data_IF_917864051156
#
_entry.id   IF_917864051156
#
_cell.length_a   1.000
_cell.length_b   1.000
_cell.length_c   1.000
_cell.angle_alpha   90.00
_cell.angle_beta   90.00
_cell.angle_gamma   90.00
#
_symmetry.space_group_name_H-M   'P 1'
#
loop_
_entity.id
_entity.type
_entity.pdbx_description
1 polymer ?
#
# COMPACT_ATOMS: atom_id res chain seq x y z
N UNK A 1 9.21 -10.28 -6.84
CA UNK A 1 9.46 -10.28 -4.86
C UNK A 1 8.30 -9.25 -5.09
N UNK A 2 7.42 -9.37 -3.94
CA UNK A 2 6.75 -8.21 -3.67
C UNK A 2 7.26 -7.30 -3.34
N UNK A 3 7.05 -5.83 -3.81
CA UNK A 3 7.29 -4.66 -3.54
C UNK A 3 6.52 -3.42 -3.38
N UNK A 4 5.95 -3.01 -2.30
CA UNK A 4 5.53 -1.90 -1.85
C UNK A 4 5.94 -0.41 -2.17
N UNK A 5 7.37 0.10 -2.73
CA UNK A 5 7.80 1.27 -2.60
C UNK A 5 6.97 2.04 -3.85
N UNK A 6 6.36 1.68 -4.78
CA UNK A 6 5.13 2.28 -5.75
C UNK A 6 4.25 3.04 -4.12
N UNK A 7 3.81 2.25 -3.35
CA UNK A 7 2.54 2.38 -2.48
C UNK A 7 3.52 3.65 -1.65
N UNK A 8 4.27 3.52 -0.98
CA UNK A 8 5.07 4.85 -0.05
C UNK A 8 5.12 6.35 -0.88
N UNK A 9 5.96 6.18 -2.55
CA UNK A 9 6.04 6.89 -3.49
C UNK A 9 4.44 7.61 -3.45
N UNK A 10 3.36 7.16 -3.28
CA UNK A 10 2.24 7.65 -3.88
C UNK A 10 1.53 8.24 -2.33
N UNK A 11 1.92 7.52 -1.37
CA UNK A 11 1.51 8.20 0.00
C UNK A 11 2.21 9.96 0.31
N UNK A 12 3.38 10.22 -0.25
CA UNK A 12 4.25 10.95 -0.35
C UNK A 12 3.71 11.98 -1.37
N UNK A 13 3.43 11.73 -2.57
CA UNK A 13 2.73 12.33 -3.39
C UNK A 13 1.50 13.13 -3.23
N UNK A 14 0.66 12.36 -2.29
CA UNK A 14 -0.50 13.00 -1.68
C UNK A 14 -0.26 13.79 -0.34
N UNK A 15 0.55 13.71 0.21
CA UNK A 15 0.93 14.36 1.88
C UNK A 15 0.74 13.66 2.71
N UNK A 16 0.19 12.10 2.28
CA UNK A 16 0.03 11.38 3.31
C UNK A 16 0.99 10.67 4.36
N UNK A 17 0.74 10.01 5.35
CA UNK A 17 1.71 8.63 6.21
C UNK A 17 1.00 7.25 5.93
N UNK A 18 2.11 6.59 6.27
CA UNK A 18 1.46 5.21 6.21
C UNK A 18 0.62 5.16 7.16
N UNK A 19 0.95 5.67 8.44
CA UNK A 19 -0.02 5.73 9.70
C UNK A 19 -1.58 5.93 9.24
N UNK A 20 -2.24 6.63 7.79
CA UNK A 20 -3.19 7.61 7.61
C UNK A 20 -4.13 6.19 7.27
N UNK A 21 -3.46 5.14 6.57
CA UNK A 21 -4.05 4.22 6.02
C UNK A 21 -4.62 3.02 7.56
N UNK A 22 -4.79 3.25 8.37
CA UNK A 22 -5.07 2.74 9.67
C UNK A 22 -6.73 2.97 8.72
N UNK A 23 -6.99 3.91 8.96
CA UNK A 23 -8.56 4.30 8.40
C UNK A 23 -9.03 2.82 7.44
N UNK A 24 -8.80 2.46 6.94
CA UNK A 24 -8.99 1.13 6.01
C UNK A 24 -8.51 -0.37 6.31
N UNK A 25 -7.11 -0.39 6.89
CA UNK A 25 -7.02 -1.51 7.22
C UNK A 25 -6.09 -1.24 8.29
N UNK A 26 -5.64 -2.85 9.05
CA UNK A 26 -5.15 -2.74 10.52
C UNK A 26 -3.56 -2.13 10.37
N UNK A 27 -3.29 -2.14 11.63
CA UNK A 27 -1.55 -2.01 12.16
C UNK A 27 -1.15 -2.92 11.78
N UNK A 28 -1.62 -3.96 12.12
CA UNK A 28 -0.71 -5.21 11.34
C UNK A 28 -0.39 -5.75 9.45
N UNK A 29 -1.43 -5.14 9.11
CA UNK A 29 -1.15 -4.64 7.64
C UNK A 29 -0.56 -3.41 7.20
N UNK A 30 -0.49 -2.81 7.93
CA UNK A 30 0.26 -1.31 7.88
C UNK A 30 2.00 -2.05 8.01
N UNK A 31 2.09 -2.73 9.26
CA UNK A 31 3.43 -2.98 9.48
C UNK A 31 3.74 -3.86 8.20
N UNK A 32 3.18 -5.27 7.99
CA UNK A 32 3.22 -5.93 6.60
C UNK A 32 3.94 -5.21 5.09
N UNK A 33 3.41 -4.20 4.82
CA UNK A 33 3.56 -3.43 4.07
C UNK A 33 5.19 -2.78 3.94
N UNK A 34 5.13 -2.40 5.19
CA UNK A 34 6.96 -1.96 5.22
C UNK A 34 7.70 -2.65 5.09
N UNK A 35 7.56 -4.19 5.30
CA UNK A 35 8.51 -5.21 5.43
C UNK A 35 8.59 -6.20 3.77
N UNK A 36 7.88 -5.58 2.64
CA UNK A 36 7.37 -5.74 1.79
C UNK A 36 6.81 -7.93 1.38
N UNK A 37 5.97 -7.77 2.49
CA UNK A 37 5.15 -8.98 3.09
C UNK A 37 4.18 -9.17 2.39
N UNK A 38 3.74 -10.52 2.06
CA UNK A 38 2.45 -10.82 1.60
C UNK A 38 1.52 -10.39 2.27
N UNK A 39 0.33 -9.77 1.62
CA UNK A 39 -1.03 -9.32 1.89
C UNK A 39 -2.02 -9.42 0.85
N UNK A 40 -3.14 -9.60 1.36
CA UNK A 40 -4.16 -10.19 0.53
C UNK A 40 -4.82 -8.69 -0.80
N UNK A 41 -5.44 -9.52 -1.99
CA UNK A 41 -5.55 -8.82 -3.09
C UNK A 41 -6.51 -7.49 -2.50
N UNK A 42 -7.54 -8.19 -1.78
CA UNK A 42 -8.21 -7.06 -0.97
C UNK A 42 -8.02 -6.08 -0.13
N UNK A 43 -6.71 -6.60 0.34
CA UNK A 43 -5.94 -5.05 0.88
C UNK A 43 -5.48 -3.88 0.03
N UNK A 44 -4.68 -4.72 -0.94
CA UNK A 44 -4.37 -3.78 -2.60
C UNK A 44 -5.97 -3.34 -3.05
N UNK A 45 -7.02 -3.70 -3.12
CA UNK A 45 -7.69 -3.13 -4.15
C UNK A 45 -8.28 -2.14 -3.12
N UNK A 46 -8.23 -2.28 -1.47
CA UNK A 46 -9.00 -1.35 -0.37
C UNK A 46 -7.74 0.26 -0.68
N UNK A 47 -6.95 0.04 -0.76
CA UNK A 47 -5.91 1.24 -1.04
C UNK A 47 -5.71 1.60 -2.08
N UNK A 48 -5.79 1.26 -3.48
CA UNK A 48 -5.98 1.38 -4.90
C UNK A 48 -6.98 2.76 -4.61
N UNK A 49 -8.99 1.82 -3.97
CA UNK A 49 -9.54 3.11 -4.32
C UNK A 49 -9.40 3.75 -3.45
N UNK A 50 -9.48 3.73 -1.84
CA UNK A 50 -9.28 4.94 -1.19
C UNK A 50 -7.99 6.02 -1.34
N UNK A 51 -6.95 5.79 -2.52
CA UNK A 51 -6.13 6.79 -2.72
C UNK A 51 -6.45 7.21 -3.99
N UNK A 52 -7.50 6.56 -4.89
CA UNK A 52 -7.56 6.76 -5.93
C UNK A 52 -6.85 6.55 -7.38
N UNK A 53 -5.89 5.62 -7.12
CA UNK A 53 -4.90 5.16 -7.82
C UNK A 53 -4.96 3.98 -8.18
N UNK A 54 -4.26 3.51 -9.49
CA UNK A 54 -4.20 2.13 -10.14
C UNK A 54 -3.46 1.17 -9.83
N UNK A 55 -3.58 0.30 -9.75
CA UNK A 55 -2.74 -0.93 -8.56
C UNK A 55 -1.10 -0.73 -8.49
N UNK A 56 -0.46 -0.32 -9.98
CA UNK A 56 1.08 -0.20 -10.05
C UNK A 56 1.45 0.80 -9.45
N UNK A 57 0.89 1.78 -8.83
CA UNK A 57 1.04 2.95 -8.37
C UNK A 57 0.67 2.28 -6.54
N UNK A 58 0.41 1.03 -6.50
CA UNK A 58 0.56 0.76 -5.05
C UNK A 58 1.62 -0.84 -4.63
N UNK A 59 1.70 -1.64 -5.90
CA UNK A 59 2.72 -2.62 -5.75
C UNK A 59 2.91 -3.29 -7.22
N UNK A 60 4.38 -2.78 -6.81
CA UNK A 60 4.95 -3.99 -7.99
C UNK A 60 5.67 -5.29 -7.90
N UNK A 61 6.02 -6.30 -8.65
CA UNK A 61 6.41 -7.07 -8.67
C UNK A 61 7.41 -7.23 -9.56
N UNK A 62 9.17 -7.69 -8.58
CA UNK A 62 10.62 -7.60 -9.09
C UNK A 62 10.94 -9.17 -9.62
N UNK A 63 11.33 -9.12 -10.72
CA UNK A 63 11.65 -10.52 -11.39
C UNK A 63 13.23 -10.77 -10.72
#
# INVERSE_FOLDING_TARGET
>A
MIDFEPLFTTLEEKGMRRTDLRKIIDGTTVAKLGKNKSVTLDTVDRICLYLDVPIEKVVRINR
#
